data_IF_107498102654
#
_entry.id   IF_107498102654
#
_cell.length_a   1.000
_cell.length_b   1.000
_cell.length_c   1.000
_cell.angle_alpha   90.00
_cell.angle_beta   90.00
_cell.angle_gamma   90.00
#
_symmetry.space_group_name_H-M   'P 1'
#
loop_
_entity.id
_entity.type
_entity.pdbx_description
1 polymer ?
#
# COMPACT_ATOMS: atom_id res chain seq x y z
N UNK A 1 16.28 23.07 30.59
CA UNK A 1 15.46 22.37 29.00
C UNK A 1 16.17 20.63 29.15
N UNK A 2 17.18 20.69 29.07
CA UNK A 2 17.88 19.56 28.86
C UNK A 2 17.27 18.36 29.97
N UNK A 3 16.52 18.68 30.88
CA UNK A 3 16.24 17.83 32.06
C UNK A 3 14.49 17.26 31.17
N UNK A 4 13.84 17.77 30.88
CA UNK A 4 12.93 17.78 30.18
C UNK A 4 12.74 17.08 28.70
N UNK A 5 14.04 17.33 28.01
CA UNK A 5 14.36 16.76 26.42
C UNK A 5 14.78 15.30 27.16
N UNK A 6 15.15 14.84 28.25
CA UNK A 6 16.04 13.76 28.47
C UNK A 6 15.07 12.85 29.13
N UNK A 7 14.08 13.71 29.62
CA UNK A 7 12.18 12.82 30.24
C UNK A 7 11.56 12.23 29.39
N UNK A 8 11.39 13.25 28.22
CA UNK A 8 11.03 12.81 27.28
C UNK A 8 11.77 12.08 26.37
N UNK A 9 12.69 12.21 26.14
CA UNK A 9 13.48 10.62 24.96
C UNK A 9 13.19 9.50 25.80
N UNK A 10 13.36 9.66 27.17
CA UNK A 10 13.26 8.54 28.44
C UNK A 10 11.40 7.92 28.37
N UNK A 11 10.80 8.84 27.59
CA UNK A 11 9.31 8.46 27.50
C UNK A 11 8.83 7.58 26.09
N UNK A 12 9.16 8.74 25.13
CA UNK A 12 9.22 7.99 23.70
C UNK A 12 9.89 6.70 23.57
N UNK A 13 11.16 6.37 24.25
CA UNK A 13 11.94 5.16 24.09
C UNK A 13 11.20 4.32 25.28
N UNK A 14 10.07 4.23 25.18
CA UNK A 14 9.13 3.21 25.77
C UNK A 14 8.33 2.24 24.74
N UNK A 15 9.01 1.38 24.15
CA UNK A 15 8.50 0.81 22.99
C UNK A 15 7.62 0.77 22.42
N UNK A 16 6.85 0.60 23.42
CA UNK A 16 4.64 -0.07 23.26
C UNK A 16 4.41 1.82 22.82
N UNK A 17 4.72 2.75 22.98
CA UNK A 17 4.35 3.98 22.79
C UNK A 17 4.88 3.97 21.51
N UNK A 18 5.83 3.96 21.06
CA UNK A 18 6.28 4.43 19.47
C UNK A 18 5.77 3.79 18.72
N UNK A 19 5.71 2.37 18.76
CA UNK A 19 4.65 1.40 18.00
C UNK A 19 3.57 1.78 17.95
N UNK A 20 3.11 1.86 19.01
CA UNK A 20 1.30 2.40 18.81
C UNK A 20 1.45 3.83 17.93
N UNK A 21 2.36 5.03 18.23
CA UNK A 21 2.43 6.01 17.75
C UNK A 21 2.31 6.14 16.03
N UNK A 22 3.39 5.37 16.06
CA UNK A 22 3.93 4.99 14.13
C UNK A 22 2.26 4.52 13.96
N UNK A 23 1.71 3.47 14.05
CA UNK A 23 0.56 3.44 13.93
C UNK A 23 -0.56 4.12 13.54
N UNK A 24 -0.91 4.66 14.75
CA UNK A 24 -1.60 5.50 14.48
C UNK A 24 -1.33 7.15 13.59
N UNK A 25 -0.41 7.34 13.63
CA UNK A 25 0.28 8.30 12.62
C UNK A 25 0.03 7.94 11.30
N UNK A 26 0.91 6.26 10.54
CA UNK A 26 0.62 5.76 9.40
C UNK A 26 -1.09 5.31 9.42
N UNK A 27 -1.91 5.04 10.34
CA UNK A 27 -3.47 4.72 9.92
C UNK A 27 -3.93 5.90 9.70
N UNK A 28 -3.57 7.28 10.04
CA UNK A 28 -4.63 8.60 10.07
C UNK A 28 -4.30 9.10 8.40
N UNK A 29 -2.59 8.76 8.51
CA UNK A 29 -2.53 9.17 6.82
C UNK A 29 -2.70 8.45 5.85
N UNK A 30 -2.80 6.62 6.01
CA UNK A 30 -3.27 5.67 5.04
C UNK A 30 -5.48 6.23 5.13
N UNK A 31 -5.57 6.62 5.87
CA UNK A 31 -7.07 6.94 6.09
C UNK A 31 -7.33 8.06 5.37
N UNK A 32 -6.70 9.06 5.26
CA UNK A 32 -6.69 10.49 4.44
C UNK A 32 -6.51 9.68 2.70
N UNK A 33 -5.40 8.83 2.45
CA UNK A 33 -5.22 8.53 1.14
C UNK A 33 -6.62 7.72 0.68
N UNK A 34 -7.11 7.08 1.23
CA UNK A 34 -8.36 6.46 1.41
C UNK A 34 -9.46 7.14 0.65
N UNK A 35 -10.20 7.94 1.73
CA UNK A 35 -10.82 9.00 1.81
C UNK A 35 -10.38 9.76 0.49
N UNK A 36 -9.77 10.52 0.19
CA UNK A 36 -9.17 11.09 -1.23
C UNK A 36 -9.35 9.94 -2.35
N UNK A 37 -9.45 8.92 -2.26
CA UNK A 37 -9.36 7.98 -3.56
C UNK A 37 -10.63 7.58 -4.14
N UNK A 38 -11.41 7.57 -2.28
CA UNK A 38 -12.94 7.51 -2.52
C UNK A 38 -13.64 8.52 -3.27
N UNK A 39 -13.74 9.75 -2.38
CA UNK A 39 -13.96 11.04 -2.78
C UNK A 39 -13.87 11.42 -3.60
N UNK A 40 -12.45 11.93 -4.42
CA UNK A 40 -12.34 12.38 -5.59
C UNK A 40 -12.20 11.57 -6.74
N UNK A 41 -11.97 10.14 -6.89
CA UNK A 41 -11.91 9.40 -7.97
C UNK A 41 -12.87 8.55 -8.14
N UNK A 42 -13.18 7.88 -6.98
CA UNK A 42 -14.56 6.70 -7.09
C UNK A 42 -15.95 7.85 -6.85
N UNK A 43 -15.88 8.55 -6.07
CA UNK A 43 -17.67 9.46 -6.11
C UNK A 43 -18.05 9.99 -7.61
N UNK A 44 -16.96 10.58 -8.16
CA UNK A 44 -17.76 10.98 -9.31
C UNK A 44 -17.86 9.50 -10.51
N UNK A 45 -16.72 8.77 -10.54
CA UNK A 45 -17.00 7.68 -11.64
C UNK A 45 -18.65 6.83 -11.27
N UNK A 46 -18.69 6.64 -9.69
CA UNK A 46 -19.63 6.42 -9.35
C UNK A 46 -21.12 6.76 -9.57
N UNK A 47 -21.17 7.96 -9.36
CA UNK A 47 -22.25 9.29 -9.91
C UNK A 47 -22.93 8.81 -11.49
N UNK A 48 -21.67 8.89 -12.35
CA UNK A 48 -21.44 9.18 -13.23
C UNK A 48 -22.07 7.60 -14.12
N UNK A 49 -21.95 6.55 -13.06
CA UNK A 49 -22.84 5.38 -13.37
C UNK A 49 -23.99 5.04 -13.15
N UNK A 50 -24.45 5.89 -11.76
CA UNK A 50 -26.23 6.15 -11.25
C UNK A 50 -26.78 6.68 -12.53
N UNK A 51 -26.34 8.31 -13.02
CA UNK A 51 -26.76 8.90 -13.78
C UNK A 51 -27.28 8.23 -14.73
N UNK A 52 -26.11 6.95 -16.07
CA UNK A 52 -26.10 6.47 -16.87
C UNK A 52 -27.32 5.62 -16.56
N UNK A 53 -27.52 4.89 -15.46
CA UNK A 53 -28.39 3.74 -14.86
C UNK A 53 -29.89 3.83 -14.58
N UNK A 54 -29.73 5.09 -14.03
CA UNK A 54 -31.01 5.76 -12.91
C UNK A 54 -31.75 6.94 -13.50
N UNK A 55 -30.93 7.67 -14.38
CA UNK A 55 -31.08 8.87 -14.55
C UNK A 55 -30.08 10.22 -13.72
N UNK A 56 -30.08 11.25 -13.95
CA UNK A 56 -30.01 12.28 -13.71
C UNK A 56 -30.35 12.68 -12.49
N UNK A 57 -30.14 12.85 -11.43
CA UNK A 57 -31.49 13.38 -10.29
C UNK A 57 -31.94 12.64 -9.54
N UNK A 58 -31.77 11.20 -9.69
CA UNK A 58 -32.81 10.30 -8.98
C UNK A 58 -32.61 10.33 -7.71
N UNK A 59 -31.91 11.06 -7.04
CA UNK A 59 -32.31 11.03 -5.41
C UNK A 59 -32.62 12.75 -4.95
N UNK A 60 -32.43 13.84 -6.19
CA UNK A 60 -32.66 14.83 -5.96
C UNK A 60 -34.10 15.02 -5.65
N UNK A 61 -34.64 16.26 -4.07
CA UNK A 61 -36.34 16.27 -4.14
C UNK A 61 -36.78 15.33 -3.05
N UNK A 62 -36.23 14.05 -2.56
CA UNK A 62 -37.07 13.14 -1.93
C UNK A 62 -36.59 13.85 0.05
N UNK A 63 -37.51 14.40 -0.65
CA UNK A 63 -38.18 15.19 1.28
C UNK A 63 -39.28 14.84 1.87
N UNK A 64 -39.10 14.53 2.95
CA UNK A 64 -40.61 14.30 3.67
C UNK A 64 -40.47 15.39 4.58
N UNK A 65 -41.77 16.34 4.47
CA UNK A 65 -41.99 17.58 5.45
C UNK A 65 -42.36 17.23 6.58
N UNK A 66 -41.98 17.54 8.01
CA UNK A 66 -42.53 17.42 8.81
C UNK A 66 -43.48 18.44 9.40
N UNK A 67 -42.82 20.19 8.70
CA UNK A 67 -43.44 21.58 8.72
C UNK A 67 -43.13 21.98 7.66
N UNK A 68 -43.89 22.29 6.89
CA UNK A 68 -43.82 23.38 5.73
C UNK A 68 -44.10 24.84 6.35
N UNK A 69 -42.51 25.31 6.03
CA UNK A 69 -43.24 27.03 5.54
C UNK A 69 -43.14 26.87 4.47
N UNK A 70 -43.86 28.00 3.86
CA UNK A 70 -43.84 28.78 2.57
C UNK A 70 -43.25 30.15 3.14
N UNK A 71 -42.52 30.68 1.62
CA UNK A 71 -41.72 31.94 1.38
C UNK A 71 -43.21 32.76 1.38
N UNK A 72 -42.99 33.75 2.58
CA UNK A 72 -43.69 35.03 2.61
C UNK A 72 -43.12 36.12 1.48
N UNK A 73 -43.62 36.72 0.60
CA UNK A 73 -43.07 38.09 -0.43
C UNK A 73 -43.51 38.96 1.13
N UNK A 74 -42.25 39.34 1.30
CA UNK A 74 -42.13 40.88 2.47
C UNK A 74 -42.86 42.33 1.77
N UNK A 75 -43.06 41.89 0.31
CA UNK A 75 -43.73 43.43 -0.10
C UNK A 75 -45.41 43.40 0.44
N UNK A 76 -46.05 42.25 -0.42
CA UNK A 76 -47.25 42.15 0.07
C UNK A 76 -48.01 41.01 0.82
N UNK A 77 -47.33 40.42 2.15
CA UNK A 77 -47.43 39.84 2.89
C UNK A 77 -47.78 38.21 2.42
N UNK A 78 -48.26 37.92 1.31
CA UNK A 78 -48.67 37.03 0.85
C UNK A 78 -48.00 35.80 0.29
N UNK A 79 -48.33 34.73 0.88
CA UNK A 79 -47.84 33.11 0.86
C UNK A 79 -47.52 32.84 -0.27
N UNK A 80 -46.53 32.56 -1.18
CA UNK A 80 -46.13 32.15 -2.50
C UNK A 80 -46.20 30.83 -2.78
N UNK A 81 -46.76 30.23 -1.99
CA UNK A 81 -47.05 28.41 -2.06
C UNK A 81 -45.75 27.82 -2.59
N UNK A 82 -45.04 28.51 -2.86
CA UNK A 82 -43.21 27.94 -2.91
C UNK A 82 -43.24 27.40 -1.19
N UNK A 83 -42.67 26.05 -0.83
CA UNK A 83 -41.94 25.64 0.16
C UNK A 83 -40.60 26.48 0.63
N UNK A 84 -40.17 26.97 1.63
CA UNK A 84 -39.05 27.59 1.84
C UNK A 84 -38.22 26.53 2.60
N UNK A 85 -37.50 25.94 2.07
CA UNK A 85 -36.52 24.67 2.73
C UNK A 85 -35.72 25.16 4.14
N UNK A 86 -35.50 26.28 3.86
CA UNK A 86 -34.61 26.93 5.31
C UNK A 86 -35.26 27.52 6.46
N UNK A 87 -36.77 27.51 6.58
CA UNK A 87 -37.48 27.64 7.74
C UNK A 87 -38.66 26.44 7.38
N UNK A 88 -38.44 25.38 6.65
CA UNK A 88 -39.30 24.15 6.81
C UNK A 88 -38.35 23.20 7.27
N UNK A 89 -39.21 22.54 8.29
CA UNK A 89 -38.67 21.07 9.06
C UNK A 89 -38.95 20.09 7.95
N UNK A 90 -37.57 19.70 7.15
CA UNK A 90 -37.36 18.54 6.83
C UNK A 90 -36.71 17.44 6.59
N UNK A 91 -36.98 15.82 6.37
CA UNK A 91 -35.77 15.08 5.85
C UNK A 91 -35.48 14.91 4.73
N UNK A 92 -34.30 14.51 4.78
CA UNK A 92 -33.39 14.68 2.71
C UNK A 92 -32.83 13.50 2.78
N UNK A 93 -33.80 12.64 2.43
CA UNK A 93 -33.65 10.76 1.94
C UNK A 93 -32.88 10.68 1.30
N UNK A 94 -32.69 12.09 0.06
CA UNK A 94 -31.49 11.35 -1.14
C UNK A 94 -30.08 12.40 -0.72
N UNK A 95 -29.84 12.89 0.32
CA UNK A 95 -28.51 13.11 1.10
C UNK A 95 -28.46 11.81 1.80
N UNK A 96 -28.85 11.56 2.41
CA UNK A 96 -29.03 10.13 3.74
C UNK A 96 -28.53 9.17 2.93
N UNK A 97 -29.30 8.13 1.63
CA UNK A 97 -28.88 7.57 0.95
C UNK A 97 -27.77 7.87 0.27
N UNK A 98 -27.08 8.82 -0.10
CA UNK A 98 -25.65 9.30 -0.82
C UNK A 98 -24.81 8.94 0.38
N UNK A 99 -25.06 9.28 1.28
CA UNK A 99 -23.98 9.17 2.36
C UNK A 99 -24.07 7.66 2.68
N UNK A 100 -24.46 6.56 2.71
CA UNK A 100 -24.95 5.49 2.67
C UNK A 100 -24.41 4.71 1.56
N UNK A 101 -24.33 5.12 0.40
CA UNK A 101 -23.83 4.48 -0.80
C UNK A 101 -22.47 4.84 -0.70
N UNK A 102 -22.20 6.24 -0.55
CA UNK A 102 -20.54 6.72 0.22
C UNK A 102 -19.55 5.33 1.01
N UNK A 103 -20.74 5.43 2.12
CA UNK A 103 -20.20 4.58 3.52
C UNK A 103 -19.84 3.39 2.44
N UNK A 104 -20.71 2.63 2.13
CA UNK A 104 -20.29 1.30 1.33
C UNK A 104 -19.44 1.37 0.47
N UNK A 105 -18.92 2.54 -0.62
CA UNK A 105 -18.11 2.91 -1.46
C UNK A 105 -16.80 2.58 -0.64
N UNK A 106 -16.47 3.33 0.23
CA UNK A 106 -15.25 3.66 1.33
C UNK A 106 -14.88 2.35 2.33
N UNK A 107 -15.65 1.60 2.55
CA UNK A 107 -15.49 0.60 2.69
C UNK A 107 -15.17 -0.46 2.34
N UNK A 108 -15.89 -0.44 0.31
CA UNK A 108 -15.19 -1.56 -0.15
C UNK A 108 -13.63 -0.98 -0.88
N UNK A 109 -13.44 0.14 -1.09
CA UNK A 109 -12.07 0.70 -1.12
C UNK A 109 -11.30 0.46 0.21
N UNK A 110 -11.19 0.27 0.89
CA UNK A 110 -10.78 -0.43 2.31
C UNK A 110 -10.33 -1.72 2.02
N UNK A 111 -11.32 -2.13 2.04
CA UNK A 111 -11.66 -4.24 1.94
C UNK A 111 -10.45 -4.36 0.61
N UNK A 112 -10.47 -3.62 -0.81
CA UNK A 112 -9.62 -3.94 -1.80
C UNK A 112 -8.27 -3.61 -1.40
N UNK A 113 -7.73 -2.96 -0.64
CA UNK A 113 -6.54 -2.23 -0.59
C UNK A 113 -5.95 -3.01 0.53
N UNK A 114 -6.47 -3.75 1.19
CA UNK A 114 -6.39 -4.38 2.72
C UNK A 114 -6.05 -6.06 1.90
N UNK A 115 -6.91 -6.24 1.09
CA UNK A 115 -6.89 -7.55 0.26
C UNK A 115 -5.32 -7.46 -0.86
N UNK A 116 -5.15 -6.56 -1.82
CA UNK A 116 -4.31 -6.19 -2.21
C UNK A 116 -2.73 -6.55 -1.46
N UNK A 117 -3.09 -5.92 -0.33
CA UNK A 117 -1.71 -6.12 0.42
C UNK A 117 -1.39 -7.75 1.03
N UNK A 118 -2.62 -8.10 1.72
CA UNK A 118 -2.45 -9.44 2.31
C UNK A 118 -2.22 -10.36 0.83
N UNK A 119 -2.44 -10.25 -0.50
CA UNK A 119 -2.47 -10.77 -0.88
C UNK A 119 -0.68 -11.17 -1.70
N UNK A 120 -0.68 -9.99 -1.96
CA UNK A 120 1.54 -10.12 -1.98
C UNK A 120 1.79 -10.49 -0.86
N UNK A 121 1.43 -10.18 0.22
CA UNK A 121 1.90 -10.88 1.57
C UNK A 121 2.40 -12.55 1.46
N UNK A 122 0.82 -13.09 1.38
CA UNK A 122 1.30 -14.38 0.85
C UNK A 122 1.38 -15.03 -0.20
N UNK A 123 1.69 -14.42 -1.17
CA UNK A 123 2.61 -15.28 -2.27
C UNK A 123 4.45 -14.85 -2.14
N UNK A 124 4.55 -13.76 -1.09
CA UNK A 124 6.32 -14.04 -0.86
C UNK A 124 6.23 -14.71 0.03
N UNK A 125 5.11 -14.95 1.33
CA UNK A 125 5.39 -16.30 2.37
C UNK A 125 5.41 -17.50 1.87
N UNK A 126 4.74 -17.52 0.75
CA UNK A 126 4.73 -18.77 -0.11
C UNK A 126 6.12 -19.28 -0.97
N UNK A 127 6.53 -18.06 -1.53
CA UNK A 127 7.67 -18.13 -2.08
C UNK A 127 8.87 -18.97 -1.16
N UNK A 128 8.77 -17.89 0.05
CA UNK A 128 10.26 -17.77 0.94
C UNK A 128 9.88 -19.39 1.34
N UNK A 129 9.42 -19.94 1.75
CA UNK A 129 8.44 -21.36 2.69
C UNK A 129 8.92 -22.13 1.63
N UNK A 130 8.60 -22.39 0.03
CA UNK A 130 8.82 -22.91 -0.81
C UNK A 130 10.39 -22.85 -0.80
N UNK A 131 10.98 -21.87 -0.81
CA UNK A 131 12.45 -21.56 -1.25
C UNK A 131 13.24 -22.17 0.28
N UNK A 132 12.93 -22.30 1.33
CA UNK A 132 12.87 -22.82 2.41
C UNK A 132 12.97 -25.04 2.80
N UNK A 133 11.95 -24.74 2.22
CA UNK A 133 11.72 -26.79 1.80
C UNK A 133 12.77 -26.91 1.17
N UNK A 134 12.51 -26.44 -0.34
CA UNK A 134 13.32 -27.18 -1.59
C UNK A 134 15.04 -26.77 -0.88
N UNK A 135 15.40 -25.83 -0.21
CA UNK A 135 17.05 -25.96 0.05
C UNK A 135 16.83 -27.09 1.16
N UNK A 136 16.25 -26.88 1.81
CA UNK A 136 16.21 -28.19 2.90
C UNK A 136 16.42 -29.69 2.13
N UNK A 137 15.58 -29.64 1.52
CA UNK A 137 15.63 -31.10 0.59
C UNK A 137 16.70 -31.14 -0.01
N UNK A 138 17.54 -30.31 -0.95
CA UNK A 138 18.33 -30.35 -1.85
C UNK A 138 19.84 -30.61 -0.42
N UNK A 139 19.68 -29.56 0.63
CA UNK A 139 21.07 -29.85 1.49
C UNK A 139 20.70 -31.40 2.00
N UNK A 140 19.60 -31.79 1.91
CA UNK A 140 19.62 -33.49 2.59
C UNK A 140 19.62 -34.54 1.75
N UNK A 141 19.76 -34.42 0.23
CA UNK A 141 19.88 -35.11 -0.84
C UNK A 141 18.58 -35.91 -0.39
N UNK A 142 17.49 -35.51 0.08
CA UNK A 142 15.91 -35.83 -0.55
C UNK A 142 15.82 -35.23 -1.59
N UNK A 143 14.70 -36.76 -2.47
CA UNK A 143 14.26 -36.23 -3.34
C UNK A 143 12.95 -35.22 -3.46
N UNK A 144 13.24 -34.11 -4.75
CA UNK A 144 12.49 -33.25 -4.70
C UNK A 144 11.07 -34.03 -5.14
N UNK A 145 9.66 -33.95 -4.76
CA UNK A 145 8.50 -33.82 -5.47
C UNK A 145 8.54 -33.37 -6.37
N UNK A 146 7.24 -33.85 -7.18
CA UNK A 146 6.92 -33.12 -8.81
C UNK A 146 6.60 -31.37 -8.75
N UNK A 147 5.74 -31.18 -7.43
CA UNK A 147 5.44 -29.73 -7.26
C UNK A 147 6.90 -29.02 -7.07
N UNK A 148 7.60 -29.47 -6.36
CA UNK A 148 9.02 -28.95 -5.84
C UNK A 148 9.77 -28.70 -7.29
N UNK A 149 10.09 -29.71 -7.64
CA UNK A 149 10.62 -29.82 -9.10
C UNK A 149 9.94 -28.33 -10.12
N UNK A 150 8.90 -28.71 -10.23
CA UNK A 150 8.13 -27.71 -11.17
C UNK A 150 8.06 -26.18 -10.64
N UNK A 151 8.41 -25.77 -9.77
CA UNK A 151 8.37 -25.07 -8.89
C UNK A 151 9.93 -24.19 -9.07
N UNK A 152 10.50 -24.87 -8.74
CA UNK A 152 12.28 -24.87 -8.85
C UNK A 152 13.02 -24.62 -10.12
N UNK A 153 12.08 -25.24 -11.46
CA UNK A 153 12.33 -24.75 -12.61
C UNK A 153 11.66 -23.27 -12.97
N UNK A 154 10.08 -22.93 -12.67
CA UNK A 154 10.05 -21.78 -13.01
C UNK A 154 10.52 -20.58 -12.43
N UNK A 155 11.13 -21.01 -11.11
CA UNK A 155 11.58 -20.04 -9.90
C UNK A 155 12.83 -19.56 -10.89
N UNK A 156 13.61 -20.52 -11.14
CA UNK A 156 15.45 -20.87 -11.50
C UNK A 156 15.27 -19.77 -12.62
N UNK A 157 14.11 -19.88 -13.41
CA UNK A 157 13.90 -19.50 -14.90
C UNK A 157 13.84 -17.76 -14.72
N UNK A 158 12.87 -17.43 -13.32
CA UNK A 158 12.52 -16.24 -13.17
C UNK A 158 13.75 -15.50 -12.84
N UNK A 159 14.39 -16.13 -11.69
CA UNK A 159 15.56 -15.37 -10.68
C UNK A 159 16.69 -16.75 -10.70
N UNK A 160 17.57 -16.59 -11.79
CA UNK A 160 18.15 -16.95 -12.20
C UNK A 160 19.78 -17.48 -10.98
N UNK A 161 19.83 -16.25 -10.13
CA UNK A 161 20.85 -15.82 -8.84
C UNK A 161 20.40 -16.11 -7.71
N UNK A 162 18.95 -16.08 -7.71
CA UNK A 162 18.40 -16.65 -6.24
C UNK A 162 17.47 -17.80 -5.87
N UNK A 163 18.20 -18.77 -6.51
CA UNK A 163 17.34 -20.26 -7.01
C UNK A 163 18.07 -21.06 -5.77
N UNK A 164 17.54 -21.78 -4.96
CA UNK A 164 17.54 -22.64 -4.16
C UNK A 164 18.72 -24.01 -4.95
N UNK A 165 19.64 -23.81 -4.92
CA UNK A 165 21.12 -25.20 -5.19
C UNK A 165 21.54 -25.77 -3.92
N UNK A 166 21.78 -26.97 -4.46
CA UNK A 166 22.32 -27.91 -3.47
C UNK A 166 23.66 -26.97 -2.97
N UNK A 167 23.86 -27.05 -1.98
CA UNK A 167 24.97 -26.55 -1.23
C UNK A 167 26.03 -27.37 -1.97
N UNK A 168 27.06 -26.85 -3.04
CA UNK A 168 28.40 -27.48 -3.40
C UNK A 168 28.79 -28.21 -2.41
N UNK A 169 29.87 -29.23 -2.16
CA UNK A 169 30.84 -29.46 -1.06
C UNK A 169 31.63 -28.61 -1.15
N UNK A 170 32.31 -27.72 -1.01
CA UNK A 170 33.19 -26.27 -1.36
C UNK A 170 33.97 -26.94 -2.55
N UNK A 171 33.70 -27.24 -3.83
CA UNK A 171 34.77 -27.58 -4.87
C UNK A 171 35.37 -26.35 -5.15
N UNK A 172 36.93 -26.56 -4.12
CA UNK A 172 37.68 -26.05 -4.86
C UNK A 172 37.55 -25.46 -6.07
N UNK A 173 37.20 -24.18 -6.10
CA UNK A 173 37.05 -23.26 -7.18
C UNK A 173 37.97 -23.61 -8.12
N UNK A 174 37.81 -24.56 -9.16
CA UNK A 174 38.68 -24.17 -10.50
C UNK A 174 38.65 -23.32 -10.99
N UNK A 175 39.59 -22.16 -11.08
CA UNK A 175 39.68 -20.83 -10.58
C UNK A 175 39.06 -20.54 -12.37
N UNK A 176 37.89 -19.60 -12.44
CA UNK A 176 37.71 -18.34 -13.41
C UNK A 176 39.10 -18.05 -13.80
N UNK A 177 38.75 -17.97 -15.02
CA UNK A 177 40.37 -17.30 -15.04
C UNK A 177 40.46 -16.22 -14.85
N UNK A 178 41.42 -15.62 -13.53
CA UNK A 178 41.54 -14.82 -12.88
C UNK A 178 41.72 -13.12 -13.59
N UNK A 179 40.55 -12.20 -13.77
CA UNK A 179 41.09 -11.04 -14.46
C UNK A 179 42.21 -10.54 -13.56
N UNK A 180 43.35 -10.43 -14.18
CA UNK A 180 44.76 -10.11 -13.59
C UNK A 180 44.41 -9.13 -12.62
N UNK A 181 44.67 -9.31 -11.10
CA UNK A 181 45.03 -8.08 -9.65
C UNK A 181 45.18 -6.70 -10.56
N UNK A 182 44.73 -6.12 -10.49
CA UNK A 182 45.04 -4.42 -10.07
C UNK A 182 46.08 -4.45 -9.38
N UNK A 183 47.04 -3.49 -10.20
CA UNK A 183 48.52 -4.03 -9.42
C UNK A 183 48.17 -3.45 -8.35
N UNK A 184 48.79 -3.49 -6.91
CA UNK A 184 48.54 -3.03 -5.46
C UNK A 184 50.33 -1.72 -6.29
N UNK A 185 49.54 -0.81 -5.05
CA UNK A 185 51.11 0.84 -4.62
C UNK A 185 52.27 -0.02 -4.45
N UNK A 186 52.40 -0.94 -3.83
CA UNK A 186 53.85 -1.20 -3.97
C UNK A 186 54.73 -1.91 -5.10
N UNK A 187 53.80 -2.95 -5.81
CA UNK A 187 54.05 -2.82 -7.57
C UNK A 187 54.38 -1.47 -8.12
N UNK A 188 53.47 -0.71 -8.40
CA UNK A 188 53.38 0.35 -9.30
C UNK A 188 54.31 1.33 -8.87
N UNK A 189 54.96 1.33 -7.80
CA UNK A 189 56.26 2.29 -7.27
C UNK A 189 57.42 1.83 -7.80
N UNK A 190 57.22 0.04 -7.82
CA UNK A 190 58.58 -0.39 -8.28
C UNK A 190 58.41 -0.43 -9.17
N UNK A 191 57.59 -0.79 -10.29
CA UNK A 191 57.72 -0.32 -11.56
C UNK A 191 58.06 0.87 -12.06
N UNK A 192 57.65 2.07 -11.47
CA UNK A 192 58.04 3.29 -11.95
C UNK A 192 59.30 3.62 -11.67
N UNK A 193 59.98 3.06 -10.45
CA UNK A 193 61.38 3.19 -9.84
C UNK A 193 62.19 2.88 -11.19
N UNK A 194 61.60 1.25 -11.73
CA UNK A 194 62.54 0.67 -12.69
C UNK A 194 62.64 1.28 -13.91
N UNK A 195 61.26 1.67 -14.55
CA UNK A 195 61.26 2.58 -15.59
C UNK A 195 62.04 4.17 -15.68
N UNK A 196 62.17 4.81 -14.53
CA UNK A 196 63.35 5.76 -14.17
C UNK A 196 64.36 5.27 -14.05
N UNK A 197 64.96 4.18 -14.37
CA UNK A 197 66.62 3.80 -14.43
C UNK A 197 67.02 3.13 -15.50
N UNK A 198 65.73 2.75 -16.75
CA UNK A 198 65.82 2.27 -17.71
C UNK A 198 65.69 3.66 -19.12
N UNK A 199 65.70 4.86 -18.60
CA UNK A 199 65.61 6.08 -19.14
C UNK A 199 67.00 6.76 -18.70
#
# INVERSE_FOLDING_TARGET
>A
MKKFFGEFKAFITRGNVLDMAVGVIVGSAFTAIVTALSNNILKPIINWILALCLGTGSLEGVYTFLKKAYVVDATTGMTTGTVDLANSIYIDWGTFINAVINFLIIAFVVFSMVKLINKFKELTDFTENMKKIVQKKLDADEELTSVEKEWLEKYSKKHPNLAPKKAEPVVEEAPAPEEPPKPTTEELLTEIVTILKTK
#
